data_IF_965913715969
#
_entry.id   IF_965913715969
#
_cell.length_a   1.000
_cell.length_b   1.000
_cell.length_c   1.000
_cell.angle_alpha   90.00
_cell.angle_beta   90.00
_cell.angle_gamma   90.00
#
_symmetry.space_group_name_H-M   'P 1'
#
loop_
_entity.id
_entity.type
_entity.pdbx_description
1 polymer ?
#
# COMPACT_ATOMS: atom_id res chain seq x y z
N UNK A 1 -0.16 18.66 -8.96
CA UNK A 1 -0.29 17.05 -9.78
C UNK A 1 1.84 16.81 -8.64
N UNK A 2 2.31 16.23 -8.14
CA UNK A 2 3.63 15.74 -8.26
C UNK A 2 3.27 14.05 -8.13
N UNK A 3 3.74 13.25 -9.08
CA UNK A 3 3.80 12.14 -9.54
C UNK A 3 4.56 11.27 -8.15
N UNK A 4 3.84 10.58 -7.69
CA UNK A 4 4.59 9.86 -6.17
C UNK A 4 5.25 8.73 -7.37
N UNK A 5 7.12 9.21 -7.17
CA UNK A 5 7.51 8.34 -7.97
C UNK A 5 7.75 6.78 -8.19
N UNK A 6 7.45 6.30 -8.91
CA UNK A 6 6.76 4.61 -9.58
C UNK A 6 8.38 4.32 -8.85
N UNK A 7 8.49 3.42 -8.14
CA UNK A 7 9.14 2.16 -7.68
C UNK A 7 8.66 1.06 -8.27
N UNK A 8 9.61 1.12 -9.48
CA UNK A 8 10.17 -0.24 -10.26
C UNK A 8 10.87 -1.24 -9.64
N UNK A 9 9.99 -2.63 -9.68
CA UNK A 9 10.70 -3.56 -8.91
C UNK A 9 12.18 -4.32 -8.89
N UNK A 10 12.84 -3.52 -9.91
CA UNK A 10 14.46 -3.62 -10.14
C UNK A 10 14.79 -2.33 -9.06
N UNK A 11 14.23 -0.92 -9.10
CA UNK A 11 14.84 -0.23 -8.04
C UNK A 11 14.52 -0.57 -6.69
N UNK A 12 13.49 -1.30 -6.36
CA UNK A 12 13.31 -1.93 -4.93
C UNK A 12 14.49 -2.87 -4.48
N UNK A 13 14.92 -3.81 -5.09
CA UNK A 13 16.26 -4.78 -4.70
C UNK A 13 17.22 -3.81 -4.72
N UNK A 14 17.74 -3.16 -5.34
CA UNK A 14 18.94 -2.14 -5.17
C UNK A 14 18.66 -1.42 -4.10
N UNK A 15 17.59 -0.77 -4.10
CA UNK A 15 17.25 0.41 -2.47
C UNK A 15 17.57 -0.79 -1.48
N UNK A 16 16.93 -2.44 -0.89
CA UNK A 16 17.22 -3.21 -0.46
C UNK A 16 18.24 -3.43 0.33
N UNK A 17 19.48 -3.85 -0.91
CA UNK A 17 20.81 -3.77 -1.11
C UNK A 17 21.80 -3.08 -0.54
N UNK A 18 21.09 -1.68 -0.46
CA UNK A 18 21.80 0.01 0.04
C UNK A 18 21.04 0.05 1.54
N UNK A 19 19.85 -0.39 1.50
CA UNK A 19 19.62 -0.75 3.26
C UNK A 19 20.28 -1.39 4.02
N UNK A 20 20.59 -2.51 3.50
CA UNK A 20 20.91 -3.79 4.32
C UNK A 20 22.33 -3.83 4.39
N UNK A 21 23.47 -2.71 4.11
CA UNK A 21 24.79 -2.58 3.50
C UNK A 21 25.56 -3.53 2.85
N UNK A 22 24.68 -4.18 1.58
CA UNK A 22 25.09 -6.08 1.36
C UNK A 22 24.69 -5.96 0.10
N UNK A 23 25.79 -5.22 -1.21
CA UNK A 23 26.04 -4.93 -2.42
C UNK A 23 26.08 -5.91 -3.16
N UNK A 24 26.70 -7.40 -2.34
CA UNK A 24 26.62 -8.55 -3.48
C UNK A 24 25.70 -9.62 -2.90
N UNK A 25 24.91 -9.28 -2.01
CA UNK A 25 23.23 -10.11 -2.03
C UNK A 25 22.77 -10.58 -2.91
N UNK A 26 22.40 -11.95 -3.01
CA UNK A 26 22.16 -12.90 -3.87
C UNK A 26 20.10 -12.61 -3.88
N UNK A 27 19.87 -13.24 -4.74
CA UNK A 27 17.99 -12.79 -4.29
C UNK A 27 17.91 -13.80 -3.47
N UNK A 28 18.19 -15.05 -3.15
CA UNK A 28 18.06 -15.76 -2.11
C UNK A 28 18.20 -15.00 -0.65
N UNK A 29 19.11 -13.98 -0.48
CA UNK A 29 19.39 -13.55 0.76
C UNK A 29 18.78 -12.14 1.07
N UNK A 30 18.20 -11.81 0.20
CA UNK A 30 17.88 -10.96 -0.26
C UNK A 30 15.71 -11.38 0.36
N UNK A 31 15.60 -12.01 -0.41
CA UNK A 31 14.28 -12.83 0.60
C UNK A 31 14.31 -13.00 1.74
N UNK A 32 14.99 -13.86 1.95
CA UNK A 32 15.32 -14.04 3.80
C UNK A 32 15.36 -12.39 4.75
N UNK A 33 16.22 -11.99 4.35
CA UNK A 33 16.17 -10.70 4.99
C UNK A 33 15.01 -9.81 4.72
N UNK A 34 14.03 -9.83 3.81
CA UNK A 34 12.79 -9.41 3.84
C UNK A 34 11.71 -10.36 4.79
N UNK A 35 11.71 -11.39 4.73
CA UNK A 35 11.11 -12.35 5.57
C UNK A 35 11.70 -11.82 7.41
N UNK A 36 12.88 -11.67 7.00
CA UNK A 36 13.32 -10.92 8.82
C UNK A 36 12.48 -9.77 8.83
N UNK A 37 12.60 -8.98 8.17
CA UNK A 37 11.59 -7.52 8.18
C UNK A 37 10.87 -7.81 8.98
N UNK A 38 9.85 -8.21 7.73
CA UNK A 38 8.08 -8.87 8.13
C UNK A 38 8.06 -9.27 9.93
N UNK A 39 9.14 -10.22 9.92
CA UNK A 39 8.66 -10.77 11.05
C UNK A 39 9.00 -10.12 12.31
N UNK A 40 9.83 -9.31 11.97
CA UNK A 40 10.74 -7.93 12.75
C UNK A 40 9.37 -6.63 13.01
N UNK A 41 8.67 -6.45 12.32
CA UNK A 41 7.86 -5.41 12.13
C UNK A 41 8.87 -4.00 11.28
N UNK A 42 9.52 -4.40 11.20
CA UNK A 42 10.62 -3.19 10.31
C UNK A 42 9.97 -2.29 9.29
N UNK A 43 10.56 -1.22 9.65
CA UNK A 43 10.11 0.05 9.29
C UNK A 43 11.37 0.33 8.48
N UNK A 44 11.61 -0.31 7.12
CA UNK A 44 12.01 -0.53 5.67
C UNK A 44 11.00 -0.03 4.79
N UNK A 45 11.94 1.12 3.70
CA UNK A 45 11.62 1.41 2.67
C UNK A 45 11.74 0.00 1.83
N UNK A 46 12.91 -0.30 1.25
CA UNK A 46 12.42 -1.20 0.45
C UNK A 46 11.77 -2.08 0.42
N UNK A 47 11.30 -2.59 2.05
CA UNK A 47 10.18 -3.49 1.73
C UNK A 47 9.05 -3.09 1.41
N UNK A 48 8.33 -1.62 1.85
CA UNK A 48 7.35 -0.98 1.58
C UNK A 48 7.11 -0.93 0.01
N UNK A 49 8.47 -0.58 -0.74
CA UNK A 49 8.10 -0.10 -1.76
C UNK A 49 7.80 -1.04 -2.93
N UNK A 50 8.02 -2.60 -2.18
CA UNK A 50 8.15 -4.22 -2.84
C UNK A 50 6.57 -4.74 -2.65
N UNK A 51 6.11 -4.29 -1.28
CA UNK A 51 4.88 -4.35 -0.85
C UNK A 51 3.61 -3.51 -1.52
N UNK A 52 4.00 -2.53 -1.71
CA UNK A 52 2.97 -1.87 -2.79
C UNK A 52 2.95 -2.44 -4.31
N UNK A 53 4.16 -2.44 -4.80
CA UNK A 53 4.12 -3.64 -5.89
C UNK A 53 2.92 -4.90 -6.27
N UNK A 54 3.63 -5.38 -5.16
CA UNK A 54 2.99 -6.59 -5.14
C UNK A 54 1.07 -6.50 -5.13
N UNK A 55 0.80 -5.73 -4.02
CA UNK A 55 -0.43 -5.11 -3.55
C UNK A 55 -1.41 -5.09 -4.89
N UNK A 56 -0.76 -3.75 -5.96
CA UNK A 56 -1.11 -3.33 -6.91
C UNK A 56 -1.19 -3.87 -8.11
N UNK A 57 -0.83 -4.59 -8.50
CA UNK A 57 -0.73 -6.18 -9.23
C UNK A 57 -1.85 -7.11 -9.12
N UNK A 58 -1.52 -7.76 -8.09
CA UNK A 58 -2.64 -8.71 -7.07
C UNK A 58 -4.66 -7.89 -7.05
N UNK A 59 -4.36 -6.44 -6.89
CA UNK A 59 -5.77 -5.66 -7.15
C UNK A 59 -6.25 -5.73 -8.23
N UNK A 60 -4.75 -5.31 -9.43
CA UNK A 60 -5.09 -4.91 -11.06
C UNK A 60 -5.75 -6.76 -11.54
N UNK A 61 -5.25 -7.48 -10.99
CA UNK A 61 -5.55 -8.97 -11.24
C UNK A 61 -6.79 -9.62 -11.17
N UNK A 62 -7.41 -9.31 -9.47
CA UNK A 62 -8.21 -9.63 -9.13
C UNK A 62 -8.06 -10.62 -8.35
N UNK A 63 -6.38 -10.82 -8.02
CA UNK A 63 -6.19 -11.98 -6.74
C UNK A 63 -6.11 -11.28 -5.44
N UNK A 64 -6.58 -10.01 -5.55
CA UNK A 64 -7.00 -9.20 -4.03
C UNK A 64 -8.11 -8.29 -4.54
N UNK A 65 -9.09 -8.56 -3.35
CA UNK A 65 -10.39 -7.65 -3.29
C UNK A 65 -9.93 -7.11 -1.83
N UNK A 66 -10.91 -5.47 -1.76
CA UNK A 66 -11.01 -4.63 -0.96
C UNK A 66 -11.99 -5.13 -0.02
N UNK A 67 -11.43 -5.88 0.99
CA UNK A 67 -12.46 -6.65 2.13
C UNK A 67 -13.20 -5.14 2.92
N UNK A 68 -14.40 -4.92 2.85
CA UNK A 68 -15.10 -3.81 3.43
C UNK A 68 -16.50 -4.48 4.81
N UNK A 69 -16.46 -4.31 5.58
CA UNK A 69 -17.65 -4.71 6.41
C UNK A 69 -19.07 -4.53 5.77
N UNK A 70 -19.82 -5.28 5.76
CA UNK A 70 -21.01 -4.81 4.83
C UNK A 70 -21.80 -3.86 5.38
N UNK A 71 -22.06 -3.82 6.79
CA UNK A 71 -22.53 -2.57 7.47
C UNK A 71 -22.36 -0.94 7.18
N UNK A 72 -20.90 -1.52 7.34
CA UNK A 72 -20.14 0.59 6.25
C UNK A 72 -20.80 0.44 5.14
N UNK A 73 -20.74 -0.49 4.22
CA UNK A 73 -21.19 -0.31 3.02
C UNK A 73 -22.18 0.33 3.15
N UNK A 74 -23.40 -0.49 3.47
CA UNK A 74 -24.74 -0.43 3.53
C UNK A 74 -25.08 1.02 3.96
N UNK A 75 -24.78 1.79 5.30
CA UNK A 75 -24.64 2.97 5.87
C UNK A 75 -24.08 4.06 4.61
N UNK A 76 -23.23 3.98 3.52
CA UNK A 76 -22.24 4.47 3.04
C UNK A 76 -22.97 4.65 1.78
N UNK A 77 -23.66 3.84 0.88
CA UNK A 77 -24.71 3.42 -0.42
C UNK A 77 -25.84 4.38 0.07
N UNK A 78 -26.52 3.94 1.15
CA UNK A 78 -27.75 4.63 2.05
C UNK A 78 -28.03 5.93 2.16
N UNK A 79 -26.66 6.18 2.30
CA UNK A 79 -26.62 7.96 2.58
C UNK A 79 -26.71 8.69 1.31
N UNK A 80 -27.58 9.02 0.72
CA UNK A 80 -27.51 10.42 0.13
C UNK A 80 -26.13 11.63 0.01
N UNK A 81 -25.57 11.81 1.18
CA UNK A 81 -24.93 12.47 1.32
C UNK A 81 -23.39 11.84 1.25
N UNK A 82 -22.51 12.59 0.45
CA UNK A 82 -21.00 12.08 -0.27
C UNK A 82 -20.53 12.27 1.22
N UNK A 83 -20.32 11.36 1.65
CA UNK A 83 -20.25 11.05 3.16
C UNK A 83 -18.17 11.49 2.30
N UNK A 84 -18.07 13.00 2.99
CA UNK A 84 -16.55 13.71 2.05
C UNK A 84 -15.71 13.23 3.52
N UNK A 85 -15.31 12.03 3.80
CA UNK A 85 -14.37 11.47 4.67
C UNK A 85 -13.09 11.96 3.80
N UNK A 86 -12.32 12.17 4.86
CA UNK A 86 -10.58 12.16 4.67
C UNK A 86 -10.41 11.13 5.24
N UNK A 87 -10.01 9.94 4.52
CA UNK A 87 -9.32 8.98 5.08
C UNK A 87 -8.00 8.73 5.48
N UNK A 88 -7.50 8.23 6.72
CA UNK A 88 -6.37 8.56 7.40
C UNK A 88 -6.08 6.71 7.79
N UNK A 89 -5.41 6.07 6.76
CA UNK A 89 -4.68 4.96 8.00
C UNK A 89 -3.07 4.69 7.92
N UNK A 90 -2.57 4.93 9.10
CA UNK A 90 -0.96 5.88 9.05
C UNK A 90 -0.41 4.92 8.37
N UNK A 91 -0.69 3.66 8.40
CA UNK A 91 0.61 2.96 8.47
C UNK A 91 0.28 2.40 6.11
N UNK A 92 -1.11 2.68 6.07
CA UNK A 92 -0.89 2.14 4.54
C UNK A 92 -0.58 3.23 3.60
N UNK A 93 -0.03 3.63 2.64
CA UNK A 93 0.26 4.34 1.62
C UNK A 93 -0.72 4.92 1.03
N UNK A 94 -1.10 5.87 0.44
CA UNK A 94 -2.16 6.66 -0.22
C UNK A 94 -2.61 6.19 -1.14
N UNK A 95 -1.59 5.10 -1.56
CA UNK A 95 -1.60 4.30 -3.14
C UNK A 95 -2.56 2.85 -2.80
N UNK A 96 -2.37 2.13 -1.83
CA UNK A 96 -2.69 1.28 -1.29
C UNK A 96 -3.95 1.60 -0.68
N UNK A 97 -4.28 2.67 -0.30
CA UNK A 97 -5.97 2.93 0.23
C UNK A 97 -6.70 3.39 -0.56
N UNK A 98 -6.09 3.75 -2.19
CA UNK A 98 -6.99 4.00 -3.47
C UNK A 98 -7.43 2.60 -3.64
N UNK A 99 -6.27 1.63 -3.68
CA UNK A 99 -6.63 0.13 -4.41
C UNK A 99 -7.62 -0.50 -3.61
N UNK A 100 -7.20 -0.43 -1.98
CA UNK A 100 -8.20 -0.87 -1.13
C UNK A 100 -9.91 -0.61 -1.06
N UNK A 101 -9.81 0.71 -1.64
CA UNK A 101 -11.49 1.47 -1.96
C UNK A 101 -11.90 1.03 -3.72
N UNK A 102 -11.05 1.11 -4.02
CA UNK A 102 -11.07 0.78 -5.85
C UNK A 102 -11.74 -0.44 -6.34
N UNK A 103 -10.85 -1.34 -6.17
CA UNK A 103 -11.20 -2.59 -6.12
C UNK A 103 -11.91 -3.60 -4.77
N UNK A 104 -13.11 -2.74 -4.24
CA UNK A 104 -13.43 -3.05 -3.48
C UNK A 104 -14.62 -4.11 -3.08
N UNK A 105 -15.12 -5.29 -2.74
CA UNK A 105 -16.52 -6.07 -2.68
C UNK A 105 -17.78 -5.51 -3.72
N UNK A 106 -17.81 -4.28 -2.85
CA UNK A 106 -18.78 -3.62 -3.45
C UNK A 106 -18.49 -3.16 -4.88
N UNK A 107 -17.32 -2.78 -5.45
CA UNK A 107 -17.32 -1.90 -6.47
C UNK A 107 -16.21 -0.95 -6.18
N UNK A 108 -16.27 0.23 -6.81
CA UNK A 108 -15.14 1.59 -6.65
C UNK A 108 -16.07 1.88 -5.94
N UNK A 109 -15.66 2.69 -4.74
CA UNK A 109 -16.39 3.52 -3.73
C UNK A 109 -15.06 4.70 -3.63
N UNK A 110 -13.72 4.92 -4.10
CA UNK A 110 -13.07 5.82 -3.90
C UNK A 110 -13.81 7.70 -4.42
N UNK A 111 -15.02 7.31 -5.14
CA UNK A 111 -15.37 8.76 -5.36
C UNK A 111 -16.17 8.96 -3.60
N UNK A 112 -16.50 8.44 -2.85
CA UNK A 112 -17.04 8.83 -1.42
C UNK A 112 -15.99 9.32 -1.14
N UNK A 113 -14.92 9.16 -1.06
CA UNK A 113 -13.72 9.78 -0.34
C UNK A 113 -13.45 11.33 -0.81
N UNK A 114 -12.97 12.38 -0.14
CA UNK A 114 -12.62 13.85 -0.74
C UNK A 114 -10.81 13.73 -0.49
N UNK A 115 -10.52 12.42 0.28
CA UNK A 115 -8.83 12.64 -0.48
C UNK A 115 -8.36 11.78 0.81
N UNK A 116 -7.33 11.22 0.71
CA UNK A 116 -6.35 10.16 1.37
C UNK A 116 -5.13 10.92 2.47
N UNK A 117 -4.76 9.92 3.48
CA UNK A 117 -3.23 10.62 3.77
C UNK A 117 -2.47 9.41 4.35
N UNK A 118 -1.54 9.76 4.01
CA UNK A 118 -0.34 8.68 5.08
C UNK A 118 0.27 9.94 5.68
N UNK A 119 0.75 8.59 6.19
CA UNK A 119 2.21 9.45 7.31
C UNK A 119 3.22 9.61 6.26
N UNK A 120 3.78 10.76 6.17
CA UNK A 120 5.10 10.43 5.80
C UNK A 120 6.24 9.62 6.78
N UNK A 121 6.69 8.81 6.64
CA UNK A 121 7.68 7.86 7.18
C UNK A 121 8.81 8.52 7.23
N UNK A 122 9.30 9.16 7.82
CA UNK A 122 10.77 10.19 7.59
C UNK A 122 10.92 11.32 8.16
N UNK A 123 10.52 11.97 9.66
CA UNK A 123 11.37 13.25 9.93
C UNK A 123 10.22 13.49 11.29
N UNK A 124 11.82 12.68 12.07
CA UNK A 124 12.56 12.74 13.50
C UNK A 124 13.85 11.67 13.28
#
# INVERSE_FOLDING_TARGET
>A
MTAQQHAEPVKTIDNLRRETDAPAASTADLITTLFTFMDEDRKSTALKALQGIIWRDGYLNGDFTGHLYPTYCRRWRNGKRRVLIRMYIPQVPVAAQKLLFGYSDEGDITHLFTGYFDTPVGQT
#
